data_IF_520089210949
#
_entry.id   IF_520089210949
#
_cell.length_a   1.000
_cell.length_b   1.000
_cell.length_c   1.000
_cell.angle_alpha   90.00
_cell.angle_beta   90.00
_cell.angle_gamma   90.00
#
_symmetry.space_group_name_H-M   'P 1'
#
loop_
_entity.id
_entity.type
_entity.pdbx_description
1 polymer ?
#
# COMPACT_ATOMS: atom_id res chain seq x y z
N UNK A 1 14.09 -11.44 -14.08
CA UNK A 1 13.20 -11.80 -13.02
C UNK A 1 14.19 -13.27 -11.84
N UNK A 2 14.07 -13.19 -11.03
CA UNK A 2 14.41 -13.73 -10.11
C UNK A 2 13.54 -14.64 -8.99
N UNK A 3 13.68 -15.92 -9.16
CA UNK A 3 12.78 -17.11 -8.43
C UNK A 3 12.41 -16.92 -6.79
N UNK A 4 13.59 -16.60 -6.09
CA UNK A 4 13.52 -16.39 -4.66
C UNK A 4 12.49 -15.16 -3.91
N UNK A 5 11.84 -14.24 -4.68
CA UNK A 5 11.92 -12.85 -3.78
C UNK A 5 10.05 -13.25 -3.10
N UNK A 6 9.72 -12.91 -2.40
CA UNK A 6 8.12 -13.33 -1.66
C UNK A 6 7.69 -11.86 -1.63
N UNK A 7 6.40 -12.17 -1.91
CA UNK A 7 6.05 -10.78 -2.01
C UNK A 7 4.74 -11.19 -1.39
N UNK A 8 3.97 -10.49 0.10
CA UNK A 8 2.86 -11.27 0.38
C UNK A 8 2.25 -9.87 1.43
N UNK A 9 1.42 -10.22 2.00
CA UNK A 9 0.55 -8.84 2.92
C UNK A 9 0.74 -7.14 2.45
N UNK A 10 0.08 -7.44 0.99
CA UNK A 10 -0.05 -5.92 0.69
C UNK A 10 -1.33 -5.65 0.50
N UNK A 11 -1.52 -4.15 0.49
CA UNK A 11 -2.60 -3.15 0.17
C UNK A 11 -2.59 -2.99 -0.91
N UNK A 12 -3.62 -3.57 -1.98
CA UNK A 12 -3.86 -3.25 -3.54
C UNK A 12 -5.43 -2.32 -3.60
N UNK A 13 -4.80 -1.13 -4.69
CA UNK A 13 -6.19 -0.34 -4.72
C UNK A 13 -6.14 -0.52 -6.12
N UNK A 14 -7.40 -1.58 -6.90
CA UNK A 14 -7.01 -1.84 -8.00
C UNK A 14 -8.10 -1.11 -8.71
N UNK A 15 -7.73 -1.08 -10.32
CA UNK A 15 -8.12 0.23 -11.33
C UNK A 15 -9.25 -0.27 -11.97
N UNK A 16 -10.58 0.47 -11.90
CA UNK A 16 -11.91 -0.14 -12.12
C UNK A 16 -11.84 0.20 -13.84
N UNK A 17 -10.79 0.72 -14.35
CA UNK A 17 -10.71 1.29 -15.74
C UNK A 17 -10.09 0.01 -16.56
N UNK A 18 -9.29 -0.51 -16.03
CA UNK A 18 -8.71 -1.93 -16.40
C UNK A 18 -8.81 -3.41 -16.22
N UNK A 19 -9.45 -3.86 -17.07
CA UNK A 19 -9.80 -5.68 -17.29
C UNK A 19 -8.13 -6.08 -16.99
N UNK A 20 -7.45 -6.22 -16.92
CA UNK A 20 -5.90 -6.60 -16.60
C UNK A 20 -5.51 -5.95 -15.04
N UNK A 21 -5.70 -6.16 -14.45
CA UNK A 21 -5.55 -5.60 -13.12
C UNK A 21 -4.15 -5.99 -12.24
N UNK A 22 -3.10 -6.92 -12.69
CA UNK A 22 -1.35 -7.65 -12.63
C UNK A 22 -1.23 -8.05 -13.56
N UNK A 23 0.17 -7.96 -13.93
CA UNK A 23 0.77 -8.64 -14.65
C UNK A 23 2.56 -9.67 -13.75
N UNK A 24 2.07 -10.88 -13.99
CA UNK A 24 3.28 -11.25 -13.53
C UNK A 24 4.21 -11.80 -14.37
N UNK A 25 5.64 -11.99 -14.29
CA UNK A 25 6.43 -12.30 -15.14
C UNK A 25 7.83 -13.08 -14.37
N UNK A 26 7.34 -14.04 -14.45
CA UNK A 26 8.41 -14.91 -14.38
C UNK A 26 9.54 -15.65 -14.88
N UNK A 27 10.34 -16.31 -14.76
CA UNK A 27 11.26 -17.37 -15.71
C UNK A 27 11.40 -18.61 -15.48
N UNK A 28 9.68 -18.75 -14.82
CA UNK A 28 9.25 -20.17 -15.04
C UNK A 28 10.50 -21.50 -13.88
N UNK A 29 10.55 -22.62 -14.41
CA UNK A 29 11.69 -23.45 -13.65
C UNK A 29 12.96 -22.73 -14.03
N UNK A 30 13.44 -21.64 -14.97
CA UNK A 30 14.38 -21.24 -14.60
C UNK A 30 15.08 -20.97 -13.28
N UNK A 31 15.81 -20.38 -12.82
CA UNK A 31 16.59 -19.72 -11.85
C UNK A 31 16.71 -18.19 -12.37
N UNK A 32 17.12 -17.70 -13.20
CA UNK A 32 16.82 -16.22 -14.15
C UNK A 32 16.87 -16.07 -15.28
N UNK A 33 16.00 -15.08 -15.72
CA UNK A 33 16.17 -15.11 -17.30
C UNK A 33 16.38 -13.51 -17.19
N UNK A 34 17.45 -12.87 -18.35
CA UNK A 34 17.10 -11.60 -18.48
C UNK A 34 16.78 -11.12 -19.70
N UNK A 35 16.39 -12.03 -20.62
CA UNK A 35 15.19 -11.68 -22.05
C UNK A 35 14.34 -11.23 -21.65
N UNK A 36 13.26 -11.74 -20.40
CA UNK A 36 11.92 -11.65 -20.09
C UNK A 36 11.34 -10.80 -20.00
N UNK A 37 10.60 -10.15 -20.63
CA UNK A 37 10.09 -8.67 -20.42
C UNK A 37 8.27 -8.92 -20.20
N UNK A 38 7.40 -7.54 -19.90
CA UNK A 38 6.50 -7.93 -19.22
C UNK A 38 5.11 -8.53 -20.45
N UNK A 39 5.95 -8.20 -21.75
CA UNK A 39 5.12 -9.00 -22.97
C UNK A 39 5.16 -10.45 -22.83
N UNK A 40 6.00 -11.14 -22.24
CA UNK A 40 5.98 -12.87 -21.57
C UNK A 40 4.93 -13.11 -20.47
N UNK A 41 4.40 -11.79 -19.50
CA UNK A 41 3.70 -11.89 -18.37
C UNK A 41 2.29 -12.53 -18.23
N UNK A 42 1.95 -13.00 -17.93
CA UNK A 42 0.47 -13.53 -17.28
C UNK A 42 -0.41 -11.98 -16.91
N UNK A 43 -1.13 -11.97 -17.21
CA UNK A 43 -2.42 -10.87 -16.72
C UNK A 43 -3.26 -11.82 -16.22
N UNK A 44 -3.58 -11.13 -15.20
CA UNK A 44 -4.89 -11.58 -13.96
C UNK A 44 -6.24 -9.99 -13.73
N UNK A 45 -6.65 -11.06 -13.25
CA UNK A 45 -7.88 -9.89 -13.03
C UNK A 45 -8.26 -9.46 -11.80
N UNK A 46 -8.07 -10.38 -10.89
CA UNK A 46 -8.02 -10.04 -9.85
C UNK A 46 -6.79 -9.94 -9.05
N UNK A 47 -6.73 -9.97 -7.66
CA UNK A 47 -6.13 -10.75 -6.67
C UNK A 47 -5.57 -12.19 -6.54
N UNK A 48 -6.96 -12.83 -6.41
CA UNK A 48 -7.45 -14.52 -6.20
C UNK A 48 -6.68 -14.98 -7.63
N UNK A 49 -7.17 -14.31 -8.39
CA UNK A 49 -6.25 -15.14 -9.58
C UNK A 49 -4.58 -14.87 -9.66
N UNK A 50 -4.32 -14.12 -9.42
CA UNK A 50 -3.08 -13.70 -9.22
C UNK A 50 -2.74 -15.17 -7.94
N UNK A 51 -3.18 -14.66 -6.63
CA UNK A 51 -2.67 -15.83 -5.93
C UNK A 51 -2.81 -17.24 -5.86
N UNK A 52 -3.71 -17.94 -6.83
CA UNK A 52 -4.29 -19.02 -7.15
C UNK A 52 -3.35 -19.53 -8.37
N UNK A 53 -2.77 -18.92 -9.25
CA UNK A 53 -1.79 -19.46 -9.97
C UNK A 53 -0.83 -19.00 -9.51
N UNK A 54 0.01 -18.23 -8.93
CA UNK A 54 1.38 -18.15 -8.15
C UNK A 54 1.95 -18.31 -7.30
N UNK A 55 0.53 -18.43 -6.14
CA UNK A 55 0.92 -19.00 -4.57
C UNK A 55 1.83 -17.72 -3.59
N UNK A 56 1.77 -16.61 -4.91
CA UNK A 56 2.02 -15.60 -4.02
C UNK A 56 1.08 -14.15 -3.36
N UNK A 57 1.02 -13.30 -2.62
CA UNK A 57 -0.24 -12.93 -2.55
C UNK A 57 -1.11 -13.19 -1.78
N UNK A 58 -1.05 -14.01 -0.68
CA UNK A 58 -1.56 -15.30 -0.50
C UNK A 58 -2.55 -14.18 0.50
N UNK A 59 -2.05 -13.66 1.36
CA UNK A 59 -2.63 -12.66 2.31
C UNK A 59 -2.81 -11.35 2.44
N UNK A 60 -2.29 -10.66 1.25
CA UNK A 60 -2.76 -9.49 0.67
C UNK A 60 -4.34 -8.99 0.32
N UNK A 61 -4.64 -8.02 0.69
CA UNK A 61 -6.04 -7.42 0.71
C UNK A 61 -5.87 -6.15 -0.50
N UNK A 62 -7.74 -5.96 -1.39
CA UNK A 62 -8.24 -4.64 -1.67
C UNK A 62 -8.50 -3.77 -0.94
N UNK A 63 -8.00 -2.53 -1.04
CA UNK A 63 -8.19 -1.50 0.27
C UNK A 63 -8.41 -0.35 -1.20
N UNK A 64 -9.38 0.88 -0.75
CA UNK A 64 -9.39 1.70 -1.34
C UNK A 64 -9.24 3.53 -0.57
N UNK A 65 -9.56 4.41 -1.15
CA UNK A 65 -9.20 5.56 -0.28
C UNK A 65 -10.21 5.65 1.08
N UNK A 66 -11.22 5.10 1.59
CA UNK A 66 -12.52 4.85 2.40
C UNK A 66 -11.99 3.99 3.92
N UNK A 67 -10.72 3.31 3.43
CA UNK A 67 -9.52 2.73 5.11
C UNK A 67 -9.61 4.10 5.96
N UNK A 68 -9.20 5.20 5.58
CA UNK A 68 -8.45 6.41 6.04
C UNK A 68 -9.38 7.32 6.27
N UNK A 69 -9.29 8.12 7.56
CA UNK A 69 -9.88 9.17 8.36
C UNK A 69 -10.46 10.20 7.63
N UNK A 70 -9.77 10.82 6.48
CA UNK A 70 -10.18 11.90 5.84
C UNK A 70 -8.53 11.80 4.83
N UNK A 71 -8.94 11.13 3.51
CA UNK A 71 -8.34 10.60 2.55
C UNK A 71 -9.09 10.43 1.07
N UNK A 72 -8.96 11.03 0.14
CA UNK A 72 -9.56 10.95 -0.71
C UNK A 72 -8.32 11.21 -2.36
N UNK A 73 -9.27 10.67 -2.98
CA UNK A 73 -8.15 10.31 -4.23
C UNK A 73 -8.16 11.93 -4.83
N UNK A 74 -6.84 12.49 -5.87
CA UNK A 74 -7.06 13.90 -6.17
C UNK A 74 -7.67 13.87 -7.07
N UNK A 75 -8.54 14.99 -7.46
CA UNK A 75 -9.73 15.45 -8.31
C UNK A 75 -9.08 15.51 -9.38
N UNK A 76 -9.17 14.76 -10.72
CA UNK A 76 -9.08 14.33 -12.17
C UNK A 76 -9.06 15.99 -12.84
N UNK A 77 -10.30 16.54 -12.59
CA UNK A 77 -10.59 18.12 -13.31
C UNK A 77 -9.88 19.44 -12.74
N UNK A 78 -9.12 18.88 -11.66
CA UNK A 78 -8.43 20.14 -10.94
C UNK A 78 -6.88 19.87 -10.86
N UNK A 79 -6.31 19.53 -11.93
CA UNK A 79 -4.64 19.02 -12.47
C UNK A 79 -3.95 19.64 -11.46
N UNK A 80 -4.27 20.92 -10.82
CA UNK A 80 -3.19 22.11 -10.43
C UNK A 80 -3.25 22.38 -9.19
N UNK A 81 -4.13 21.59 -8.29
CA UNK A 81 -4.67 21.82 -7.03
C UNK A 81 -3.76 21.81 -6.29
N UNK A 82 -3.35 22.09 -5.41
CA UNK A 82 -2.19 22.52 -4.00
C UNK A 82 -3.17 21.32 -3.14
N UNK A 83 -2.71 20.19 -2.55
CA UNK A 83 -2.81 19.72 -1.10
C UNK A 83 -2.18 19.92 -0.14
N UNK A 84 -2.48 20.61 0.46
CA UNK A 84 -1.53 20.72 1.95
C UNK A 84 -1.74 19.47 2.73
N UNK A 85 -0.05 19.08 3.08
CA UNK A 85 -0.39 17.94 4.04
C UNK A 85 -1.33 17.95 5.39
N UNK A 86 -1.26 18.81 5.73
CA UNK A 86 -2.52 19.22 6.64
C UNK A 86 -3.61 18.54 6.63
N UNK A 87 -4.42 18.82 5.40
CA UNK A 87 -5.66 18.64 5.17
C UNK A 87 -5.51 16.96 4.89
N UNK A 88 -4.28 16.48 4.19
CA UNK A 88 -4.63 14.78 4.77
C UNK A 88 -4.68 14.37 5.78
N UNK A 89 -5.97 13.41 5.93
CA UNK A 89 -5.65 11.96 7.41
C UNK A 89 -5.12 10.79 6.79
N UNK A 90 -3.72 10.84 7.20
CA UNK A 90 -2.89 9.14 6.21
C UNK A 90 -3.57 8.18 7.60
N UNK A 91 -4.31 8.45 8.95
CA UNK A 91 -4.59 7.51 9.99
C UNK A 91 -5.59 6.70 9.57
N UNK A 92 -5.78 5.02 10.02
CA UNK A 92 -6.44 4.31 9.29
C UNK A 92 -7.86 4.61 10.46
N UNK A 93 -8.87 4.44 9.83
CA UNK A 93 -10.14 4.07 10.44
C UNK A 93 -10.20 3.03 11.55
N UNK A 94 -10.81 3.15 13.01
CA UNK A 94 -10.20 2.21 13.87
C UNK A 94 -11.02 0.23 13.51
N UNK A 95 -11.53 0.37 12.61
CA UNK A 95 -12.18 -0.75 11.93
C UNK A 95 -11.94 -0.90 9.98
N UNK A 96 -10.90 -0.27 9.62
CA UNK A 96 -10.48 -0.68 8.84
C UNK A 96 -9.82 -1.70 7.82
N UNK A 97 -10.39 -1.89 6.85
CA UNK A 97 -9.57 -3.34 6.46
C UNK A 97 -8.00 -3.82 6.63
N UNK A 98 -7.38 -2.47 6.72
CA UNK A 98 -6.08 -2.74 6.82
C UNK A 98 -5.43 -2.84 8.48
N UNK A 99 -6.44 -2.99 9.13
CA UNK A 99 -5.74 -3.29 10.36
C UNK A 99 -5.88 -4.73 10.90
N UNK A 100 -4.92 -4.92 11.77
CA UNK A 100 -4.41 -6.42 12.45
C UNK A 100 -4.05 -7.25 10.76
N UNK A 101 -3.89 -6.76 9.55
CA UNK A 101 -3.52 -7.21 8.26
C UNK A 101 -2.22 -7.33 7.74
N UNK A 102 -1.08 -6.46 8.34
CA UNK A 102 0.23 -6.74 8.52
C UNK A 102 0.84 -8.27 8.91
N UNK A 103 2.21 -7.98 8.41
CA UNK A 103 3.02 -9.39 8.98
C UNK A 103 4.21 -8.49 9.88
N UNK A 104 4.60 -9.20 11.00
CA UNK A 104 6.12 -9.26 11.77
C UNK A 104 7.00 -8.85 11.02
N UNK A 105 7.63 -8.14 11.26
CA UNK A 105 8.85 -7.51 10.63
C UNK A 105 9.80 -7.40 11.88
N UNK A 106 10.84 -7.85 12.14
CA UNK A 106 11.55 -8.04 13.41
C UNK A 106 12.27 -6.59 13.17
N UNK A 107 12.30 -5.86 14.64
CA UNK A 107 13.37 -4.65 14.64
C UNK A 107 12.32 -3.67 13.80
N UNK A 108 11.48 -3.78 13.24
CA UNK A 108 10.53 -2.39 12.33
C UNK A 108 9.70 -2.18 13.08
N UNK A 109 8.32 -3.34 12.94
CA UNK A 109 7.01 -2.86 13.79
C UNK A 109 7.28 -3.64 14.98
N UNK A 110 7.74 -4.03 15.77
CA UNK A 110 7.40 -4.77 16.87
C UNK A 110 6.50 -4.04 17.88
N UNK A 111 6.60 -2.81 17.69
CA UNK A 111 5.45 -1.58 18.80
C UNK A 111 4.63 -2.25 18.29
N UNK A 112 3.81 -2.89 17.30
CA UNK A 112 2.47 -3.02 16.93
C UNK A 112 1.60 -2.91 18.00
N UNK A 113 0.09 -2.23 17.33
CA UNK A 113 -1.38 -3.13 18.43
C UNK A 113 -1.97 -3.52 18.02
N UNK A 114 -2.90 -4.57 18.79
CA UNK A 114 -3.32 -5.55 18.48
C UNK A 114 -3.12 -6.85 18.23
N UNK A 115 -3.46 -7.18 17.05
CA UNK A 115 -3.40 -8.81 16.85
C UNK A 115 -2.17 -9.23 16.01
N UNK A 116 -1.88 -8.13 15.19
CA UNK A 116 -0.96 -8.01 13.74
C UNK A 116 -0.35 -6.76 14.09
N UNK A 117 0.32 -5.91 12.77
CA UNK A 117 0.86 -5.12 12.33
C UNK A 117 -0.16 -4.15 11.45
N UNK A 118 -0.25 -3.59 11.70
CA UNK A 118 -1.48 -2.36 10.19
C UNK A 118 -0.84 -2.73 9.21
N UNK A 119 -1.62 -3.01 8.11
CA UNK A 119 -1.11 -2.38 6.79
C UNK A 119 -0.93 -0.83 6.43
N UNK A 120 0.21 0.03 6.21
CA UNK A 120 0.50 0.95 5.94
C UNK A 120 1.72 1.90 7.06
N UNK A 121 1.87 2.76 7.49
CA UNK A 121 2.75 3.69 8.22
C UNK A 121 2.27 3.89 9.55
N UNK A 122 1.36 3.72 9.77
CA UNK A 122 0.61 4.79 10.94
C UNK A 122 -0.44 3.47 11.37
N UNK A 123 -0.28 2.91 12.38
CA UNK A 123 -1.09 1.99 13.47
C UNK A 123 -2.07 2.58 13.98
N UNK A 124 -3.32 2.22 13.85
CA UNK A 124 -4.85 2.73 14.01
C UNK A 124 -4.69 3.48 15.63
N UNK A 125 -5.49 4.24 15.83
CA UNK A 125 -5.54 5.17 17.05
C UNK A 125 -4.12 5.25 17.84
N UNK A 126 -2.95 5.38 16.99
CA UNK A 126 -1.90 6.11 17.39
C UNK A 126 -1.58 7.85 16.99
N UNK A 127 -1.31 8.85 17.59
CA UNK A 127 -0.76 10.05 17.26
C UNK A 127 -0.18 10.20 16.14
N UNK A 128 -0.89 10.59 15.28
CA UNK A 128 -0.47 11.32 14.06
C UNK A 128 1.34 11.40 14.84
N UNK A 129 2.56 11.02 13.35
CA UNK A 129 3.79 11.20 13.87
C UNK A 129 3.84 12.94 13.20
N UNK A 130 4.61 13.19 14.03
CA UNK A 130 4.94 15.01 13.86
C UNK A 130 6.22 15.19 12.55
N UNK A 131 6.14 15.46 10.93
CA UNK A 131 6.95 15.36 9.96
C UNK A 131 7.88 16.27 9.91
N UNK A 132 8.79 16.53 9.95
CA UNK A 132 9.89 17.51 9.14
C UNK A 132 10.28 18.21 10.58
N UNK A 133 10.67 19.21 10.19
CA UNK A 133 11.74 19.98 11.11
C UNK A 133 10.49 20.79 12.41
N UNK A 134 10.83 20.16 13.97
CA UNK A 134 10.65 20.33 14.92
C UNK A 134 10.92 22.38 15.02
N UNK A 135 10.24 23.12 14.99
CA UNK A 135 10.38 24.61 14.69
C UNK A 135 9.94 24.52 16.61
N UNK A 136 10.21 25.09 17.13
CA UNK A 136 9.89 25.42 18.63
C UNK A 136 8.76 26.65 18.72
N UNK A 137 8.77 27.45 17.81
CA UNK A 137 8.16 28.78 17.90
C UNK A 137 7.13 28.51 17.14
N UNK A 138 5.57 28.70 17.55
CA UNK A 138 4.64 29.20 16.79
C UNK A 138 4.37 30.52 16.62
N UNK A 139 5.91 31.23 16.23
CA UNK A 139 4.98 32.93 15.75
C UNK A 139 4.49 32.80 14.51
N UNK A 140 3.22 33.32 14.15
CA UNK A 140 2.71 33.68 13.50
C UNK A 140 3.13 34.22 12.33
N UNK A 141 2.81 33.31 10.73
CA UNK A 141 3.78 33.79 9.85
C UNK A 141 2.17 34.34 9.22
N UNK A 142 2.23 35.91 9.29
CA UNK A 142 0.94 36.45 8.11
C UNK A 142 2.07 37.41 7.70
N UNK A 143 2.10 37.13 6.11
CA UNK A 143 2.53 38.49 4.78
C UNK A 143 1.19 37.93 4.14
#
# INVERSE_FOLDING_TARGET
STSYSTYDYNGYRLNKNAEEQFVWVSPGEKLRDYNITTKDGKSFSSLKELSAATGLESHSIEVDYDIFMNLHPPDTATRYAIYHASDLQFQLKPNAKAVDKGVILPNINDDFKGKAPDLGAIEAGTSIPIYGRRIKDKSSFYR
#
